data_IF_707680856539
#
_entry.id   IF_707680856539
#
_cell.length_a   1.000
_cell.length_b   1.000
_cell.length_c   1.000
_cell.angle_alpha   90.00
_cell.angle_beta   90.00
_cell.angle_gamma   90.00
#
_symmetry.space_group_name_H-M   'P 1'
#
loop_
_entity.id
_entity.type
_entity.pdbx_description
1 polymer ?
#
# COMPACT_ATOMS: atom_id res chain seq x y z
N UNK A 1 9.07 -25.60 1.90
CA UNK A 1 8.49 -24.25 1.66
C UNK A 1 7.07 -23.82 2.04
N UNK A 2 6.26 -24.00 0.99
CA UNK A 2 4.68 -23.49 1.05
C UNK A 2 4.25 -24.21 2.84
N UNK A 3 4.38 -25.23 2.61
CA UNK A 3 3.39 -25.78 4.28
C UNK A 3 4.35 -25.10 5.56
N UNK A 4 5.57 -25.28 5.83
CA UNK A 4 6.47 -24.75 6.38
C UNK A 4 6.17 -22.82 6.66
N UNK A 5 6.09 -22.44 5.48
CA UNK A 5 5.58 -20.89 5.41
C UNK A 5 4.39 -20.62 6.36
N UNK A 6 3.46 -21.46 5.71
CA UNK A 6 2.04 -21.19 6.53
C UNK A 6 1.49 -21.85 7.69
N UNK A 7 2.47 -22.18 8.30
CA UNK A 7 3.03 -22.84 10.06
C UNK A 7 3.61 -21.50 10.90
N UNK A 8 3.51 -20.26 10.30
CA UNK A 8 4.20 -19.07 10.98
C UNK A 8 2.74 -18.49 11.39
N UNK A 9 2.63 -17.90 13.03
CA UNK A 9 1.37 -17.58 13.49
C UNK A 9 2.47 -16.73 14.25
N UNK A 10 1.43 -15.37 14.85
CA UNK A 10 1.64 -14.49 15.74
C UNK A 10 0.52 -14.87 17.02
N UNK A 11 0.95 -14.88 18.32
CA UNK A 11 -0.22 -15.29 19.60
C UNK A 11 -0.35 -13.95 20.00
N UNK A 12 -1.39 -12.82 20.09
CA UNK A 12 -1.88 -12.06 21.03
C UNK A 12 -3.06 -11.96 21.82
N UNK A 13 -3.13 -11.53 22.49
CA UNK A 13 -4.61 -11.37 23.61
C UNK A 13 -5.36 -13.49 23.74
N UNK A 14 -4.62 -13.97 23.44
CA UNK A 14 -4.82 -15.43 23.48
C UNK A 14 -5.22 -16.12 22.24
N UNK A 15 -5.21 -15.66 21.18
CA UNK A 15 -5.52 -15.40 19.68
C UNK A 15 -4.28 -15.41 18.38
N UNK A 16 -4.36 -17.05 18.26
CA UNK A 16 -3.63 -17.06 16.56
C UNK A 16 -4.20 -16.19 15.58
N UNK A 17 -3.11 -15.33 15.16
CA UNK A 17 -3.10 -14.25 14.12
C UNK A 17 -2.20 -14.91 13.07
N UNK A 18 -2.20 -14.97 11.23
CA UNK A 18 -1.36 -15.13 10.64
C UNK A 18 -0.34 -14.13 10.40
N UNK A 19 0.95 -14.56 10.54
CA UNK A 19 2.17 -13.58 10.38
C UNK A 19 2.98 -13.90 9.51
N UNK A 20 1.88 -12.25 8.58
CA UNK A 20 2.91 -12.19 7.28
C UNK A 20 4.12 -11.50 7.13
N UNK A 21 4.14 -10.80 8.13
CA UNK A 21 5.92 -10.81 8.22
C UNK A 21 6.79 -12.09 8.21
N UNK A 22 6.34 -12.73 9.52
CA UNK A 22 7.01 -13.53 9.65
C UNK A 22 7.24 -14.87 8.19
N UNK A 23 6.46 -15.07 7.89
CA UNK A 23 6.16 -15.63 6.28
C UNK A 23 7.36 -14.96 5.04
N UNK A 24 7.38 -13.60 5.07
CA UNK A 24 7.71 -13.21 4.29
C UNK A 24 9.03 -13.05 4.27
N UNK A 25 9.88 -12.93 5.98
CA UNK A 25 10.86 -13.14 6.17
C UNK A 25 11.61 -14.65 5.92
N UNK A 26 10.82 -15.50 6.32
CA UNK A 26 10.89 -17.33 5.95
C UNK A 26 11.50 -17.56 4.60
N UNK A 27 10.54 -16.83 3.37
CA UNK A 27 10.81 -16.88 1.89
C UNK A 27 12.10 -16.13 1.78
N UNK A 28 12.44 -15.47 2.31
CA UNK A 28 13.68 -14.48 2.12
C UNK A 28 14.79 -15.31 2.84
N UNK A 29 14.67 -15.64 4.00
CA UNK A 29 15.98 -16.51 4.54
C UNK A 29 15.92 -17.97 3.70
N UNK A 30 15.58 -18.59 3.43
CA UNK A 30 15.51 -19.47 1.99
C UNK A 30 16.03 -19.60 0.77
N UNK A 31 16.73 -18.17 0.61
CA UNK A 31 16.82 -17.36 -0.68
C UNK A 31 16.01 -17.12 -1.55
N UNK A 32 14.43 -17.31 -1.44
CA UNK A 32 13.65 -16.68 -2.03
C UNK A 32 13.71 -15.22 -2.85
N UNK A 33 12.64 -15.28 -3.53
CA UNK A 33 12.66 -14.13 -4.47
C UNK A 33 10.91 -13.20 -4.53
N UNK A 34 10.61 -12.68 -3.99
CA UNK A 34 9.15 -11.94 -4.21
C UNK A 34 9.37 -10.74 -5.14
N UNK A 35 8.46 -11.25 -6.32
CA UNK A 35 8.59 -10.57 -7.77
C UNK A 35 6.91 -10.45 -7.47
N UNK A 36 6.75 -8.90 -8.35
CA UNK A 36 5.04 -8.27 -8.16
C UNK A 36 4.69 -9.43 -9.46
N UNK A 37 3.41 -9.64 -9.24
CA UNK A 37 2.91 -10.35 -10.51
C UNK A 37 1.76 -9.70 -10.98
N UNK A 38 0.53 -9.44 -10.37
CA UNK A 38 -0.55 -8.96 -10.50
C UNK A 38 -1.35 -8.35 -9.03
N UNK A 39 -2.24 -7.47 -9.18
CA UNK A 39 -3.24 -7.03 -8.67
C UNK A 39 -4.33 -8.00 -8.50
N UNK A 40 -4.89 -8.18 -7.32
CA UNK A 40 -6.12 -9.12 -7.42
C UNK A 40 -7.62 -8.70 -7.49
N UNK A 41 -7.34 -7.51 -7.29
CA UNK A 41 -8.83 -6.72 -8.29
C UNK A 41 -8.59 -6.45 -9.24
N UNK A 42 -9.34 -6.28 -10.54
CA UNK A 42 -9.10 -5.98 -11.81
C UNK A 42 -9.37 -4.12 -11.82
N UNK A 43 -10.54 -4.01 -11.28
CA UNK A 43 -11.32 -2.76 -10.92
C UNK A 43 -10.25 -1.73 -10.31
N UNK A 44 -9.67 -2.03 -9.15
CA UNK A 44 -8.59 -1.63 -8.71
C UNK A 44 -7.38 -1.30 -9.43
N UNK A 45 -7.49 -2.29 -9.99
CA UNK A 45 -5.88 -2.35 -11.21
C UNK A 45 -6.33 -1.28 -12.43
N UNK A 46 -7.12 -1.62 -12.60
CA UNK A 46 -7.84 0.05 -13.81
C UNK A 46 -7.88 1.08 -13.68
N UNK A 47 -8.68 1.53 -12.43
CA UNK A 47 -8.80 2.64 -11.26
C UNK A 47 -6.94 3.58 -11.54
N UNK A 48 -6.28 2.60 -10.86
CA UNK A 48 -4.57 3.04 -11.01
C UNK A 48 -4.18 3.15 -11.87
N UNK A 49 -4.73 2.68 -13.23
CA UNK A 49 -3.84 3.42 -14.28
C UNK A 49 -4.23 4.95 -15.38
N UNK A 50 -5.61 4.94 -14.28
CA UNK A 50 -5.79 6.93 -14.33
C UNK A 50 -5.07 7.67 -14.01
N UNK A 51 -4.39 6.92 -12.88
CA UNK A 51 -3.04 7.85 -12.07
C UNK A 51 -1.26 7.78 -12.72
N UNK A 52 -1.40 6.57 -13.29
CA UNK A 52 -0.28 6.08 -13.48
C UNK A 52 0.01 4.69 -13.70
N UNK A 53 0.36 4.53 -15.02
CA UNK A 53 0.28 2.85 -15.56
C UNK A 53 0.76 2.09 -14.48
N UNK A 54 2.16 2.41 -14.06
CA UNK A 54 2.73 1.50 -13.38
C UNK A 54 2.58 1.89 -12.04
N UNK A 55 1.41 2.24 -11.52
CA UNK A 55 0.97 2.96 -9.81
C UNK A 55 0.88 1.21 -9.10
N UNK A 56 0.69 0.27 -10.02
CA UNK A 56 0.21 -1.17 -9.10
C UNK A 56 1.97 -1.42 -8.78
N UNK A 57 3.01 -1.42 -9.79
CA UNK A 57 4.90 -2.14 -9.42
C UNK A 57 5.10 -1.14 -7.91
N UNK A 58 4.49 0.33 -7.94
CA UNK A 58 5.00 1.23 -6.90
C UNK A 58 4.06 0.58 -5.75
N UNK A 59 3.15 0.40 -5.88
CA UNK A 59 2.31 -0.34 -4.20
C UNK A 59 2.85 -1.50 -4.19
N UNK A 60 3.40 -1.93 -5.04
CA UNK A 60 3.72 -3.63 -4.71
C UNK A 60 4.93 -3.43 -3.67
N UNK A 61 5.83 -2.88 -4.32
CA UNK A 61 7.28 -2.02 -3.84
C UNK A 61 7.13 -1.74 -2.45
N UNK A 62 6.20 -0.74 -2.28
CA UNK A 62 6.09 -0.27 -1.38
C UNK A 62 5.15 -1.44 0.45
N UNK A 63 4.61 -2.02 -0.65
CA UNK A 63 4.23 -2.98 0.30
C UNK A 63 5.06 -4.39 0.50
N UNK A 64 6.15 -4.51 -0.02
CA UNK A 64 7.29 -5.28 0.58
C UNK A 64 8.39 -4.74 1.55
N UNK A 65 8.19 -3.34 1.06
CA UNK A 65 9.44 -2.53 2.01
C UNK A 65 8.53 -2.26 3.57
N UNK A 66 7.38 -2.25 3.26
CA UNK A 66 6.10 -2.81 4.60
C UNK A 66 6.20 -4.14 5.41
N UNK A 67 6.05 -5.29 4.82
CA UNK A 67 6.17 -6.21 5.27
C UNK A 67 7.80 -6.96 5.51
N UNK A 68 8.50 -6.62 4.48
CA UNK A 68 10.58 -6.90 4.88
C UNK A 68 11.14 -6.55 5.61
N UNK A 69 10.83 -4.79 5.42
CA UNK A 69 11.89 -3.71 5.96
C UNK A 69 11.24 -3.30 7.20
N UNK A 70 9.67 -3.38 7.11
CA UNK A 70 9.25 -2.83 8.62
C UNK A 70 8.63 -1.10 8.83
N UNK A 71 9.18 -0.57 7.25
CA UNK A 71 8.77 0.78 7.40
C UNK A 71 6.96 0.85 6.79
N UNK A 72 7.09 1.65 7.69
CA UNK A 72 4.88 1.46 7.66
C UNK A 72 4.89 3.14 7.15
N UNK A 73 5.42 4.54 7.28
CA UNK A 73 4.88 5.78 7.13
C UNK A 73 5.31 5.93 5.64
N UNK A 74 4.60 6.74 5.05
CA UNK A 74 4.50 6.78 3.86
C UNK A 74 5.43 7.51 3.06
N UNK A 75 6.28 8.54 3.74
CA UNK A 75 7.15 9.60 3.27
C UNK A 75 8.10 8.74 3.26
N UNK A 76 8.74 7.78 4.45
CA UNK A 76 9.67 6.66 4.48
C UNK A 76 9.71 5.68 3.06
N UNK A 77 8.63 5.06 3.07
CA UNK A 77 8.44 4.68 1.95
C UNK A 77 8.51 5.20 0.58
N UNK A 78 8.26 5.88 0.66
CA UNK A 78 9.35 7.10 -0.90
C UNK A 78 10.18 7.64 -1.00
N UNK A 79 11.06 7.90 0.35
CA UNK A 79 12.36 8.07 0.52
C UNK A 79 13.58 6.77 0.01
N UNK A 80 12.60 5.54 0.13
CA UNK A 80 13.27 4.62 -0.07
C UNK A 80 13.32 3.69 -1.51
N UNK A 81 11.67 4.55 -2.01
CA UNK A 81 11.98 4.47 -3.54
C UNK A 81 12.77 5.60 -4.57
N UNK A 82 12.97 6.68 -3.28
CA UNK A 82 13.32 7.14 -4.73
C UNK A 82 15.18 7.06 -4.48
N UNK A 83 15.83 6.45 -3.18
CA UNK A 83 16.61 5.67 -3.08
C UNK A 83 17.17 4.50 -4.21
N UNK A 84 16.05 3.54 -4.21
CA UNK A 84 16.68 2.23 -4.68
C UNK A 84 16.21 2.36 -6.34
N UNK A 85 15.32 3.36 -6.46
CA UNK A 85 14.70 3.49 -7.97
C UNK A 85 14.68 2.30 -8.66
N UNK A 86 13.44 1.43 -8.16
CA UNK A 86 13.10 0.02 -9.02
C UNK A 86 13.01 0.18 -10.12
N UNK A 87 11.68 1.47 -10.81
CA UNK A 87 11.46 1.74 -12.25
C UNK A 87 12.34 2.52 -13.03
N UNK A 88 13.64 2.74 -12.35
CA UNK A 88 14.71 3.17 -13.14
C UNK A 88 14.40 4.40 -13.42
N UNK A 89 13.41 5.22 -13.06
CA UNK A 89 12.97 6.93 -13.50
C UNK A 89 14.40 7.66 -13.51
N UNK A 90 14.27 8.44 -15.04
CA UNK A 90 15.81 9.26 -14.75
C UNK A 90 14.98 10.91 -14.08
N UNK A 91 14.19 10.84 -13.62
CA UNK A 91 14.10 12.09 -12.13
C UNK A 91 13.13 10.99 -11.54
N UNK A 92 14.09 11.30 -10.58
CA UNK A 92 13.63 10.25 -8.63
C UNK A 92 12.21 11.07 -8.11
N UNK A 93 12.19 12.19 -8.62
CA UNK A 93 10.93 12.76 -7.95
C UNK A 93 9.32 12.37 -8.57
N UNK A 94 9.71 11.42 -9.58
CA UNK A 94 8.78 10.63 -10.20
C UNK A 94 7.64 9.85 -8.98
N UNK A 95 8.63 9.48 -8.06
CA UNK A 95 8.14 7.97 -6.99
C UNK A 95 6.89 9.01 -6.29
N UNK A 96 7.60 10.29 -5.38
CA UNK A 96 6.95 11.26 -4.78
C UNK A 96 5.13 11.93 -5.25
N UNK A 97 5.98 12.28 -6.17
CA UNK A 97 4.76 12.84 -7.22
C UNK A 97 3.68 12.24 -7.81
N UNK A 98 4.03 10.90 -7.84
CA UNK A 98 2.87 9.88 -7.94
C UNK A 98 2.14 9.62 -7.34
N UNK A 99 2.88 9.02 -6.12
CA UNK A 99 1.87 8.30 -4.89
C UNK A 99 1.47 9.41 -3.88
N UNK A 100 1.75 10.88 -4.01
CA UNK A 100 0.79 11.57 -3.92
C UNK A 100 -0.82 11.48 -4.48
N UNK A 101 0.02 11.75 -6.14
CA UNK A 101 -1.65 11.43 -6.72
C UNK A 101 -2.39 10.15 -6.53
N UNK A 102 -2.23 9.15 -5.96
CA UNK A 102 -2.51 8.45 -5.20
C UNK A 102 -3.15 8.20 -4.07
N UNK A 103 -2.00 9.05 -3.26
CA UNK A 103 -3.44 9.23 -2.19
C UNK A 103 -3.86 9.93 -1.83
N UNK A 104 -4.08 11.53 -2.84
CA UNK A 104 -4.93 12.30 -3.50
C UNK A 104 -5.91 11.56 -3.77
N UNK A 105 -6.16 10.69 -4.70
CA UNK A 105 -7.34 10.21 -5.51
C UNK A 105 -8.13 9.50 -4.61
N UNK A 106 -7.44 8.37 -3.70
CA UNK A 106 -8.36 7.94 -2.51
C UNK A 106 -8.86 8.33 -1.24
N UNK A 107 -8.54 9.81 -1.41
CA UNK A 107 -8.83 10.80 0.17
C UNK A 107 -9.61 11.54 -0.85
N UNK A 108 -10.32 11.83 -1.72
CA UNK A 108 -10.95 12.55 -2.70
C UNK A 108 -11.86 11.80 -3.18
N UNK A 109 -12.29 10.28 -3.27
CA UNK A 109 -13.39 9.74 -3.96
C UNK A 109 -13.06 8.51 -5.22
N UNK A 110 -12.10 7.96 -4.66
CA UNK A 110 -11.43 6.47 -5.72
C UNK A 110 -11.48 5.38 -4.42
N UNK A 111 -12.49 4.57 -5.06
CA UNK A 111 -12.90 3.17 -4.23
C UNK A 111 -12.49 2.48 -4.67
N UNK A 112 -11.77 1.45 -3.77
CA UNK A 112 -10.82 -0.06 -4.97
C UNK A 112 -11.75 -0.61 -6.08
N UNK A 113 -13.23 -0.74 -5.35
CA UNK A 113 -13.90 -2.00 -5.86
C UNK A 113 -14.71 -1.49 -6.33
N UNK A 114 -15.04 0.06 -7.29
CA UNK A 114 -15.84 0.82 -7.83
C UNK A 114 -15.30 1.47 -9.20
N UNK A 115 -15.35 1.10 -10.48
CA UNK A 115 -14.91 1.80 -11.27
C UNK A 115 -14.69 3.20 -11.02
N UNK A 116 -13.60 4.25 -11.41
CA UNK A 116 -13.25 5.60 -11.12
C UNK A 116 -13.10 6.47 -12.42
N UNK A 117 -13.86 7.28 -12.97
CA UNK A 117 -13.72 7.84 -14.33
C UNK A 117 -12.63 9.23 -13.68
N UNK A 118 -12.25 9.22 -13.06
CA UNK A 118 -11.19 10.70 -12.56
C UNK A 118 -11.67 11.62 -11.87
N UNK A 119 -13.11 11.60 -11.70
CA UNK A 119 -13.57 12.07 -11.20
C UNK A 119 -13.62 13.06 -9.54
N UNK A 120 -13.33 14.30 -8.98
CA UNK A 120 -12.99 13.94 -7.68
C UNK A 120 -14.56 14.07 -7.10
N UNK A 121 -15.14 13.36 -6.10
CA UNK A 121 -16.43 13.21 -5.36
C UNK A 121 -16.36 14.61 -3.93
N UNK A 122 -15.42 14.82 -3.26
CA UNK A 122 -14.81 16.01 -2.72
C UNK A 122 -14.60 16.94 -3.58
N UNK A 123 -15.28 18.24 -3.47
CA UNK A 123 -14.87 19.52 -4.51
C UNK A 123 -14.91 20.46 -3.74
N UNK A 124 -15.26 21.16 -2.50
CA UNK A 124 -15.39 22.22 -2.00
C UNK A 124 -13.93 22.07 -0.64
N UNK A 125 -13.94 20.85 -0.46
CA UNK A 125 -12.41 21.31 0.37
C UNK A 125 -12.94 19.72 0.84
N UNK A 126 -11.64 19.14 2.10
CA UNK A 126 -11.11 18.34 2.71
C UNK A 126 -11.35 19.01 4.32
N UNK A 127 -12.29 18.05 5.28
CA UNK A 127 -11.38 18.25 6.67
C UNK A 127 -10.94 17.20 7.03
N UNK A 128 -10.10 17.23 7.71
CA UNK A 128 -9.29 16.61 8.88
C UNK A 128 -9.55 16.73 10.58
N UNK A 129 -10.12 16.02 10.97
CA UNK A 129 -9.90 16.12 12.59
C UNK A 129 -8.80 15.33 13.11
N UNK A 130 -7.64 16.32 14.06
CA UNK A 130 -6.91 15.50 14.08
C UNK A 130 -6.84 14.56 15.83
N UNK A 131 -6.02 13.90 16.34
CA UNK A 131 -6.20 12.99 17.15
C UNK A 131 -6.66 13.94 18.75
N UNK A 132 -5.99 15.51 18.71
CA UNK A 132 -6.13 16.58 19.48
C UNK A 132 -7.64 16.98 19.32
N UNK A 133 -8.43 16.67 18.08
CA UNK A 133 -9.63 17.19 17.80
C UNK A 133 -9.64 18.78 17.16
N UNK A 134 -8.62 18.81 16.66
CA UNK A 134 -7.60 20.27 15.80
C UNK A 134 -8.88 20.07 14.70
N UNK A 135 -9.67 20.56 13.90
CA UNK A 135 -10.10 20.80 12.64
C UNK A 135 -9.29 21.52 11.73
N UNK A 136 -8.53 20.46 10.34
CA UNK A 136 -7.96 21.30 9.55
C UNK A 136 -8.92 21.15 8.23
N UNK A 137 -9.39 22.25 8.11
CA UNK A 137 -10.12 22.78 6.65
C UNK A 137 -9.41 22.83 5.24
N UNK A 138 -9.02 21.78 4.75
CA UNK A 138 -8.42 22.18 3.08
C UNK A 138 -9.09 22.51 2.37
N UNK A 139 -9.03 23.80 1.49
CA UNK A 139 -9.74 24.27 0.38
C UNK A 139 -8.39 23.39 -0.58
N UNK A 140 -9.10 22.88 -1.79
CA UNK A 140 -8.55 21.49 -2.91
C UNK A 140 -7.70 22.92 -3.71
N UNK A 141 -8.00 24.42 -3.50
CA UNK A 141 -7.01 24.88 -4.15
C UNK A 141 -5.41 25.09 -4.10
N UNK A 142 -4.75 24.76 -2.46
CA UNK A 142 -3.76 24.64 -2.28
C UNK A 142 -3.25 23.10 -2.20
N UNK A 143 -3.45 22.48 -3.71
CA UNK A 143 -3.52 20.96 -3.39
C UNK A 143 -2.06 20.71 -3.09
N UNK A 144 -0.88 21.50 -2.96
CA UNK A 144 0.40 20.86 -3.20
C UNK A 144 0.43 20.65 -1.70
N UNK A 145 -0.51 21.50 -0.70
CA UNK A 145 -0.19 21.54 0.84
C UNK A 145 -1.19 20.49 1.27
N UNK A 146 -1.99 19.93 0.71
CA UNK A 146 -2.88 19.13 0.61
C UNK A 146 -2.22 17.31 0.48
N UNK A 147 -1.92 17.33 -0.39
CA UNK A 147 -0.76 16.50 -0.99
C UNK A 147 0.48 16.10 -0.47
N UNK A 148 1.15 16.89 0.01
CA UNK A 148 2.10 16.86 1.25
C UNK A 148 1.35 16.37 2.81
N UNK A 149 0.38 16.73 3.19
CA UNK A 149 -0.21 16.78 4.43
C UNK A 149 -0.09 14.88 4.62
N UNK A 150 -1.08 14.52 3.29
CA UNK A 150 -1.47 13.23 3.35
C UNK A 150 -0.28 12.11 3.75
N UNK A 151 0.95 12.68 2.23
CA UNK A 151 2.04 11.83 2.59
C UNK A 151 2.43 11.82 4.29
N UNK A 152 2.82 12.60 4.41
CA UNK A 152 3.26 12.96 5.84
C UNK A 152 2.31 12.78 6.99
N UNK A 153 0.86 12.04 6.69
CA UNK A 153 0.15 11.88 7.93
C UNK A 153 0.08 10.72 7.66
N UNK A 154 0.01 9.68 6.64
CA UNK A 154 -0.31 8.45 6.55
C UNK A 154 0.88 7.15 6.96
N UNK A 155 0.34 6.11 7.00
CA UNK A 155 1.01 4.94 7.30
C UNK A 155 0.35 3.77 6.65
N UNK A 156 0.91 2.45 6.38
CA UNK A 156 0.32 1.67 6.48
C UNK A 156 0.24 0.52 7.34
N UNK A 157 -0.68 -0.10 7.41
CA UNK A 157 -1.43 -0.88 8.55
C UNK A 157 -1.44 -2.32 7.76
N UNK A 158 -1.52 -3.77 9.05
CA UNK A 158 -1.92 -5.00 8.26
C UNK A 158 -3.69 -5.06 8.68
N UNK A 159 -4.10 -5.02 8.02
CA UNK A 159 -5.47 -5.77 7.51
C UNK A 159 -6.08 -6.95 8.19
N UNK A 160 -7.09 -7.43 8.77
CA UNK A 160 -7.13 -8.64 8.81
C UNK A 160 -6.87 -9.07 8.10
N UNK A 161 -6.24 -10.65 8.49
CA UNK A 161 -6.31 -11.74 7.16
C UNK A 161 -7.00 -12.38 6.94
N UNK A 162 -7.80 -13.27 8.30
CA UNK A 162 -9.11 -13.15 7.89
C UNK A 162 -10.07 -13.00 7.41
N UNK A 163 -10.72 -11.55 7.70
CA UNK A 163 -11.61 -11.10 6.97
C UNK A 163 -11.43 -10.51 5.62
N UNK A 164 -10.14 -10.45 4.91
CA UNK A 164 -9.76 -10.34 3.92
C UNK A 164 -8.83 -10.84 3.02
N UNK A 165 -9.07 -12.28 3.73
CA UNK A 165 -8.07 -13.68 2.61
C UNK A 165 -7.17 -13.51 2.15
N UNK A 166 -5.98 -12.69 3.30
CA UNK A 166 -4.62 -12.72 2.53
C UNK A 166 -3.47 -13.15 3.44
N UNK A 167 -2.42 -13.42 2.95
CA UNK A 167 -1.02 -13.64 3.95
C UNK A 167 -0.88 -15.31 3.49
N UNK A 168 -1.51 -15.85 3.12
CA UNK A 168 -1.37 -17.34 3.00
C UNK A 168 -0.48 -17.26 1.16
N UNK A 169 0.42 -18.57 1.58
CA UNK A 169 1.38 -18.72 0.42
C UNK A 169 0.57 -20.26 -0.04
N UNK A 170 0.44 -19.71 -1.39
CA UNK A 170 -0.23 -21.01 -2.14
C UNK A 170 0.43 -21.47 -3.64
N UNK A 171 -0.06 -22.65 -3.82
CA UNK A 171 0.84 -23.13 -5.23
C UNK A 171 -0.34 -22.78 -6.32
N UNK A 172 0.07 -22.69 -7.83
CA UNK A 172 -0.81 -22.35 -8.87
C UNK A 172 0.21 -22.76 -10.27
N UNK A 173 -0.66 -23.47 -10.67
CA UNK A 173 0.78 -23.89 -11.71
C UNK A 173 1.55 -24.64 -11.28
N UNK A 174 2.31 -24.88 -10.52
CA UNK A 174 3.68 -25.08 -10.09
C UNK A 174 4.89 -23.86 -9.80
N UNK A 175 4.07 -22.53 -9.74
CA UNK A 175 4.55 -21.27 -9.05
C UNK A 175 3.89 -21.25 -7.64
N UNK A 176 4.64 -20.80 -6.88
CA UNK A 176 3.88 -19.87 -5.30
C UNK A 176 3.57 -18.55 -5.35
N UNK A 177 2.39 -18.17 -4.56
CA UNK A 177 2.34 -16.84 -4.93
C UNK A 177 1.67 -16.71 -3.34
N UNK A 178 1.77 -15.41 -2.96
CA UNK A 178 0.94 -14.83 -1.93
C UNK A 178 0.78 -13.59 -1.75
N UNK A 179 -0.96 -13.60 -1.73
CA UNK A 179 -1.25 -12.02 -1.78
C UNK A 179 -1.03 -11.35 -0.42
N UNK A 180 -1.02 -9.79 -0.96
CA UNK A 180 -0.79 -8.79 -0.06
C UNK A 180 -1.92 -7.83 0.23
N UNK A 181 -2.13 -7.19 1.16
CA UNK A 181 -3.46 -6.25 1.12
C UNK A 181 -2.48 -5.07 1.38
N UNK A 182 -3.13 -3.94 0.80
CA UNK A 182 -2.62 -2.82 0.82
C UNK A 182 -3.85 -2.32 1.90
N UNK A 183 -3.74 -1.70 3.04
CA UNK A 183 -4.10 -0.21 3.88
C UNK A 183 -3.83 0.29 4.35
N UNK A 184 -4.07 2.05 3.43
CA UNK A 184 -3.22 2.75 4.69
C UNK A 184 -3.96 3.63 5.31
N UNK A 185 -3.91 4.14 6.44
CA UNK A 185 -4.76 5.20 7.38
C UNK A 185 -3.64 6.30 7.90
N UNK A 186 -4.45 7.38 8.55
CA UNK A 186 -4.02 8.32 9.25
C UNK A 186 -3.20 7.81 10.46
N UNK A 187 -2.30 8.78 10.47
CA UNK A 187 -1.48 8.14 11.56
C UNK A 187 -2.05 8.13 12.99
#
# INVERSE_FOLDING_TARGET
>A
MVREANEIYIVSAGKTHTDVRGRINKIIDENGQLKYYKMNNQTFSDNLVLIYSNMDRIIAETLLYFYKDGISNCDEMIEKLERENPMNYGNVNAYKYKFKKFLTAVALGMKPATVWDGVDEATGGYIVVTKEGNVLAYHIYNRNYFEEYLLKNTKYETASTSRHDFGEVYSENGEDFIKLNLQVRFR
#
